data_IF_334137053305
#
_entry.id   IF_334137053305
#
_cell.length_a   1.000
_cell.length_b   1.000
_cell.length_c   1.000
_cell.angle_alpha   90.00
_cell.angle_beta   90.00
_cell.angle_gamma   90.00
#
_symmetry.space_group_name_H-M   'P 1'
#
loop_
_entity.id
_entity.type
_entity.pdbx_description
1 polymer ?
#
# COMPACT_ATOMS: atom_id res chain seq x y z
N UNK A 1 8.40 -5.67 0.95
CA UNK A 1 8.32 -6.24 2.56
C UNK A 1 7.19 -5.81 3.64
N UNK A 2 6.42 -6.36 4.16
CA UNK A 2 5.64 -6.19 5.26
C UNK A 2 6.63 -6.16 6.48
N UNK A 3 6.64 -4.66 7.53
CA UNK A 3 7.11 -5.09 8.70
C UNK A 3 6.00 -4.39 9.52
N UNK A 4 6.76 -4.65 10.91
CA UNK A 4 5.91 -4.38 11.89
C UNK A 4 6.75 -2.97 12.82
N UNK A 5 5.96 -1.85 13.25
CA UNK A 5 6.79 -0.77 13.28
C UNK A 5 6.22 -0.56 14.86
N UNK A 6 6.84 0.41 15.71
CA UNK A 6 5.81 1.36 16.79
C UNK A 6 4.83 1.86 16.35
N UNK A 7 4.47 1.97 15.47
CA UNK A 7 3.75 2.79 15.10
C UNK A 7 2.32 1.79 14.47
N UNK A 8 2.19 0.64 14.14
CA UNK A 8 1.49 -0.64 13.56
C UNK A 8 2.15 -1.53 12.46
N UNK A 9 1.35 -1.58 11.69
CA UNK A 9 2.29 -2.06 10.38
C UNK A 9 2.62 -1.52 9.19
N UNK A 10 3.64 -1.40 8.61
CA UNK A 10 4.00 -0.70 7.33
C UNK A 10 4.36 -2.11 6.45
N UNK A 11 4.11 -1.54 4.89
CA UNK A 11 4.03 -1.60 3.57
C UNK A 11 5.26 -1.10 3.21
N UNK A 12 6.50 -1.83 2.85
CA UNK A 12 7.89 -1.00 2.23
C UNK A 12 7.60 -1.62 0.63
N UNK A 13 8.04 -1.34 -0.62
CA UNK A 13 8.45 -1.77 -1.27
C UNK A 13 9.32 -0.84 -2.42
N UNK A 14 9.67 -1.15 -3.62
CA UNK A 14 10.69 -0.54 -3.86
C UNK A 14 9.71 0.77 -4.97
N UNK A 15 10.66 1.81 -5.27
CA UNK A 15 9.62 2.98 -6.17
C UNK A 15 10.71 3.28 -7.04
N UNK A 16 10.14 2.96 -8.32
CA UNK A 16 11.03 3.45 -9.61
C UNK A 16 10.94 4.98 -10.29
N UNK A 17 11.72 5.62 -10.23
CA UNK A 17 11.85 6.95 -10.83
C UNK A 17 10.44 7.37 -11.89
N UNK A 18 9.62 8.30 -11.16
CA UNK A 18 8.71 8.59 -12.41
C UNK A 18 7.52 8.01 -12.47
N UNK A 19 7.29 6.83 -11.66
CA UNK A 19 6.25 6.02 -11.37
C UNK A 19 5.45 6.52 -10.66
N UNK A 20 4.33 6.75 -10.85
CA UNK A 20 3.42 6.83 -9.30
C UNK A 20 3.26 5.12 -8.88
N UNK A 21 2.67 5.01 -7.72
CA UNK A 21 2.16 3.83 -6.79
C UNK A 21 0.70 4.38 -5.99
N UNK A 22 -0.23 3.54 -6.20
CA UNK A 22 -1.17 3.36 -5.69
C UNK A 22 -1.41 2.52 -4.82
N UNK A 23 -1.61 2.54 -3.38
CA UNK A 23 -1.86 1.63 -2.50
C UNK A 23 -3.12 1.35 -2.29
N UNK A 24 -4.08 0.29 -2.31
CA UNK A 24 -5.15 -0.20 -2.07
C UNK A 24 -5.49 -0.88 -1.10
N UNK A 25 -6.41 -0.80 -0.62
CA UNK A 25 -6.84 -1.64 0.59
C UNK A 25 -8.46 -2.38 0.56
N UNK A 26 -8.87 -3.48 1.20
CA UNK A 26 -10.06 -3.93 1.14
C UNK A 26 -9.91 -5.17 2.28
N UNK A 27 -11.11 -5.23 2.77
CA UNK A 27 -11.66 -5.90 4.03
C UNK A 27 -11.69 -7.31 3.63
N UNK A 28 -11.86 -7.45 2.44
CA UNK A 28 -12.51 -9.26 1.73
C UNK A 28 -11.76 -9.31 0.39
N UNK A 29 -11.29 -10.14 -0.11
CA UNK A 29 -11.17 -10.68 -1.36
C UNK A 29 -11.83 -11.28 -2.19
N UNK A 30 -13.30 -11.82 -1.59
CA UNK A 30 -14.04 -12.06 -2.39
C UNK A 30 -15.44 -10.83 -2.56
N UNK A 31 -15.24 -9.78 -2.13
CA UNK A 31 -16.08 -8.34 -2.88
C UNK A 31 -15.15 -7.58 -3.66
N UNK A 32 -14.23 -7.70 -4.11
CA UNK A 32 -13.63 -7.33 -5.12
C UNK A 32 -13.60 -6.22 -5.35
N UNK A 33 -14.11 -5.31 -3.96
CA UNK A 33 -13.80 -3.86 -3.87
C UNK A 33 -12.41 -3.47 -3.02
N UNK A 34 -11.88 -2.08 -3.52
CA UNK A 34 -10.45 -1.64 -3.73
C UNK A 34 -10.72 -0.66 -3.08
N UNK A 35 -10.47 0.53 -2.04
CA UNK A 35 -10.31 1.59 -1.84
C UNK A 35 -8.67 1.90 -1.87
N UNK A 36 -9.07 3.15 -2.30
CA UNK A 36 -7.36 4.10 -2.68
C UNK A 36 -6.98 4.26 -0.76
N UNK A 37 -6.12 4.28 -0.25
CA UNK A 37 -5.40 4.33 1.08
C UNK A 37 -4.62 5.57 0.64
N UNK A 38 -3.59 5.34 -0.41
CA UNK A 38 -3.02 6.65 -0.61
C UNK A 38 -2.05 6.32 -1.98
N UNK A 39 -1.44 7.02 -2.32
CA UNK A 39 -0.42 7.58 -3.61
C UNK A 39 0.92 8.10 -3.55
N UNK A 40 1.80 7.52 -4.02
CA UNK A 40 3.38 8.03 -3.94
C UNK A 40 3.55 7.83 -5.13
N UNK A 41 4.58 9.10 -5.22
CA UNK A 41 5.33 9.21 -6.01
C UNK A 41 6.69 8.28 -6.58
N UNK A 42 7.22 7.49 -7.02
CA UNK A 42 8.58 6.90 -7.10
C UNK A 42 9.38 7.56 -7.34
N UNK A 43 10.65 7.82 -6.80
CA UNK A 43 12.00 8.59 -6.62
C UNK A 43 13.50 8.04 -6.56
N UNK A 44 13.10 6.43 -7.14
CA UNK A 44 14.42 5.71 -6.92
C UNK A 44 14.59 5.36 -5.79
N UNK A 45 13.85 5.23 -4.88
CA UNK A 45 14.22 4.93 -3.47
C UNK A 45 12.74 4.11 -2.84
N UNK A 46 12.87 3.11 -1.69
CA UNK A 46 11.67 2.29 -0.82
C UNK A 46 10.82 3.22 -0.99
N UNK A 47 9.43 2.97 -1.16
CA UNK A 47 7.88 3.44 -0.93
C UNK A 47 8.03 2.83 1.12
N UNK A 48 7.51 3.63 1.74
CA UNK A 48 7.57 2.68 3.34
C UNK A 48 6.08 3.71 3.26
N UNK A 49 4.98 3.18 3.38
CA UNK A 49 3.35 2.72 3.90
C UNK A 49 2.63 2.54 4.80
N UNK A 50 2.44 3.82 6.15
CA UNK A 50 2.03 2.90 7.43
C UNK A 50 0.66 2.34 6.85
N UNK A 51 0.18 1.39 7.20
CA UNK A 51 -1.16 0.73 7.05
C UNK A 51 -2.42 0.45 8.30
N UNK A 52 -3.28 0.93 8.08
CA UNK A 52 -4.29 1.16 8.79
C UNK A 52 -4.41 -0.11 9.37
N UNK A 53 -5.13 -0.57 10.97
CA UNK A 53 -5.37 -1.66 11.59
C UNK A 53 -6.94 -1.66 11.77
N UNK A 54 -7.87 -1.35 10.98
CA UNK A 54 -9.40 -1.16 11.30
C UNK A 54 -9.57 -2.46 11.54
N UNK A 55 -9.84 -3.64 11.38
CA UNK A 55 -10.32 -4.79 11.13
C UNK A 55 -9.42 -5.95 11.59
N UNK A 56 -9.95 -6.72 11.77
CA UNK A 56 -8.77 -8.38 12.04
C UNK A 56 -8.25 -8.72 11.06
N UNK A 57 -8.37 -8.57 9.94
CA UNK A 57 -8.08 -8.87 8.06
C UNK A 57 -8.43 -8.16 7.65
N UNK A 58 -7.47 -7.67 6.54
CA UNK A 58 -7.09 -6.77 5.79
C UNK A 58 -6.39 -7.04 4.68
N UNK A 59 -6.72 -6.73 3.01
CA UNK A 59 -5.92 -7.29 2.07
C UNK A 59 -5.38 -5.95 1.60
N UNK A 60 -3.86 -5.81 0.83
CA UNK A 60 -3.43 -4.89 0.88
C UNK A 60 -2.69 -5.06 -1.04
N UNK A 61 -3.09 -4.43 -1.32
CA UNK A 61 -2.05 -4.35 -2.91
C UNK A 61 -1.74 -2.84 -3.59
N UNK A 62 -0.50 -3.19 -4.35
CA UNK A 62 0.25 -1.79 -4.58
C UNK A 62 0.26 -1.47 -6.36
N UNK A 63 -0.36 -0.90 -7.22
CA UNK A 63 -0.61 -0.65 -8.12
C UNK A 63 0.20 0.46 -8.84
N UNK A 64 0.86 -0.25 -10.06
CA UNK A 64 2.20 0.92 -10.65
C UNK A 64 1.48 1.67 -12.04
N UNK A 65 1.28 2.77 -12.11
CA UNK A 65 1.09 3.15 -13.08
C UNK A 65 -0.16 3.95 -12.50
N UNK A 66 -0.21 5.01 -12.98
CA UNK A 66 -2.04 5.79 -12.96
C UNK A 66 -2.78 5.66 -13.24
N UNK A 67 -3.96 5.82 -13.19
CA UNK A 67 -5.36 5.46 -14.00
C UNK A 67 -5.02 5.49 -15.57
#
# INVERSE_FOLDING_TARGET
MLARSAAGLELSFPGAAGVVYTVEMSGSLAAGSWEILSAHPGAGQPIVVPLPMVEPRMFFRVKAGGP
#
